data_IF_456662597611
#
_entry.id   IF_456662597611
#
_cell.length_a   1.000
_cell.length_b   1.000
_cell.length_c   1.000
_cell.angle_alpha   90.00
_cell.angle_beta   90.00
_cell.angle_gamma   90.00
#
_symmetry.space_group_name_H-M   'P 1'
#
loop_
_entity.id
_entity.type
_entity.pdbx_description
1 polymer ?
#
# COMPACT_ATOMS: atom_id res chain seq x y z
N UNK A 1 -21.61 9.10 11.88
CA UNK A 1 -20.78 8.04 12.23
C UNK A 1 -19.70 7.56 11.09
N UNK A 2 -18.57 7.33 10.95
CA UNK A 2 -17.86 7.59 10.11
C UNK A 2 -17.35 5.89 9.43
N UNK A 3 -17.58 5.59 8.23
CA UNK A 3 -17.38 4.32 7.46
C UNK A 3 -15.56 4.60 6.99
N UNK A 4 -14.75 3.69 7.44
CA UNK A 4 -13.59 3.66 7.21
C UNK A 4 -13.07 2.28 6.72
N UNK A 5 -12.43 2.58 5.54
CA UNK A 5 -12.36 1.76 4.67
C UNK A 5 -10.48 1.25 4.63
N UNK A 6 -10.44 0.49 5.28
CA UNK A 6 -9.10 -0.25 5.44
C UNK A 6 -8.55 -1.51 5.62
N UNK A 7 -7.52 -2.25 4.94
CA UNK A 7 -7.63 -3.59 4.19
C UNK A 7 -7.56 -4.51 5.29
N UNK A 8 -8.41 -5.38 5.81
CA UNK A 8 -8.40 -6.98 6.37
C UNK A 8 -9.17 -8.00 6.07
N UNK A 9 -9.22 -8.44 5.52
CA UNK A 9 -9.81 -10.35 4.93
C UNK A 9 -9.81 -10.66 6.33
N UNK A 10 -11.74 -10.89 6.90
CA UNK A 10 -11.79 -12.26 7.92
C UNK A 10 -11.45 -13.41 7.62
N UNK A 11 -11.16 -13.79 6.43
CA UNK A 11 -10.73 -14.70 5.36
C UNK A 11 -9.45 -15.50 6.54
N UNK A 12 -8.82 -14.98 7.00
CA UNK A 12 -7.32 -15.27 7.62
C UNK A 12 -7.97 -16.32 9.12
N UNK A 13 -8.82 -15.84 9.94
CA UNK A 13 -9.27 -16.40 10.79
C UNK A 13 -10.09 -17.80 10.24
N UNK A 14 -10.86 -17.91 9.34
CA UNK A 14 -10.99 -19.21 8.49
C UNK A 14 -10.63 -19.86 7.99
N UNK A 15 -9.25 -19.77 7.42
CA UNK A 15 -8.34 -19.85 6.49
C UNK A 15 -7.34 -20.90 8.00
N UNK A 16 -7.19 -19.95 8.63
CA UNK A 16 -6.49 -20.91 9.91
C UNK A 16 -7.13 -21.84 10.66
N UNK A 17 -8.42 -21.79 11.10
CA UNK A 17 -8.91 -22.68 11.27
C UNK A 17 -9.32 -24.10 10.70
N UNK A 18 -9.09 -23.81 9.23
CA UNK A 18 -9.33 -25.10 7.97
C UNK A 18 -8.16 -25.70 7.84
N UNK A 19 -6.53 -24.31 7.76
CA UNK A 19 -5.41 -25.23 8.12
C UNK A 19 -5.58 -26.30 9.17
N UNK A 20 -5.41 -25.36 9.96
CA UNK A 20 -5.65 -26.43 11.60
C UNK A 20 -6.64 -28.05 11.27
N UNK A 21 -7.64 -27.83 11.19
CA UNK A 21 -8.37 -28.85 10.64
C UNK A 21 -7.64 -30.02 9.60
N UNK A 22 -7.15 -29.27 8.45
CA UNK A 22 -6.23 -29.91 7.85
C UNK A 22 -4.94 -31.07 7.93
N UNK A 23 -4.44 -30.43 8.55
CA UNK A 23 -2.87 -30.49 9.97
C UNK A 23 -3.41 -31.98 10.73
N UNK A 24 -4.87 -31.46 10.98
CA UNK A 24 -5.39 -32.30 12.06
C UNK A 24 -5.73 -33.90 11.20
N UNK A 25 -6.40 -33.70 10.22
CA UNK A 25 -6.63 -34.64 9.30
C UNK A 25 -5.46 -35.78 8.39
N UNK A 26 -4.76 -34.86 8.42
CA UNK A 26 -2.96 -35.35 7.95
C UNK A 26 -3.04 -36.63 9.04
N UNK A 27 -2.44 -35.62 10.39
CA UNK A 27 -2.34 -36.59 11.27
C UNK A 27 -2.95 -37.60 11.63
N UNK A 28 -4.15 -37.73 11.44
CA UNK A 28 -4.72 -38.52 11.84
C UNK A 28 -5.18 -39.95 10.62
N UNK A 29 -4.73 -39.39 9.69
CA UNK A 29 -4.22 -40.67 8.72
C UNK A 29 -2.81 -41.08 8.41
N UNK A 30 -2.08 -40.80 9.24
CA UNK A 30 -1.12 -41.48 9.33
C UNK A 30 -0.94 -41.90 10.69
N UNK A 31 -1.89 -41.88 11.77
CA UNK A 31 -1.70 -42.79 13.08
C UNK A 31 -2.49 -43.95 13.33
N UNK A 32 -3.20 -44.94 11.77
CA UNK A 32 -3.64 -46.21 12.23
C UNK A 32 -3.16 -46.87 10.42
N UNK A 33 -3.25 -47.93 10.47
CA UNK A 33 -2.30 -48.76 11.58
C UNK A 33 -1.30 -49.61 10.54
N UNK A 34 -0.22 -49.80 10.99
CA UNK A 34 0.58 -51.00 10.78
C UNK A 34 0.43 -52.48 11.16
N UNK A 35 -1.09 -52.60 10.62
CA UNK A 35 -1.29 -54.30 10.73
C UNK A 35 -1.67 -54.98 9.02
N UNK A 36 -0.56 -55.34 8.29
CA UNK A 36 -0.60 -55.92 7.40
C UNK A 36 0.81 -56.03 6.64
N UNK A 37 1.68 -57.09 6.88
CA UNK A 37 2.54 -57.81 6.09
C UNK A 37 3.66 -58.47 6.65
N UNK A 38 3.74 -59.53 7.46
CA UNK A 38 4.65 -60.44 7.27
C UNK A 38 4.63 -61.32 6.39
N UNK A 39 5.14 -61.17 4.98
CA UNK A 39 6.15 -62.37 4.42
C UNK A 39 6.76 -61.40 3.04
N UNK A 40 8.28 -61.40 3.42
CA UNK A 40 9.29 -62.06 2.08
C UNK A 40 9.05 -61.12 1.13
N UNK A 41 10.00 -60.95 0.46
CA UNK A 41 11.40 -59.92 0.39
C UNK A 41 11.57 -58.92 -0.93
N UNK A 42 11.62 -57.73 -0.56
CA UNK A 42 12.45 -56.36 -1.16
C UNK A 42 11.94 -55.95 -2.97
N UNK A 43 11.76 -55.07 -3.46
CA UNK A 43 12.77 -53.93 -3.19
C UNK A 43 12.79 -52.00 -2.72
N UNK A 44 13.45 -52.25 -1.74
CA UNK A 44 13.96 -50.80 -1.20
C UNK A 44 13.82 -49.52 -2.18
N UNK A 45 13.58 -49.76 -3.05
CA UNK A 45 14.37 -48.09 -4.01
C UNK A 45 12.61 -47.40 -4.50
N UNK A 46 11.29 -47.94 -3.86
CA UNK A 46 10.42 -46.70 -3.88
C UNK A 46 9.93 -45.53 -2.77
N UNK A 47 10.57 -45.67 -1.63
CA UNK A 47 9.99 -45.01 -0.09
C UNK A 47 10.80 -43.50 -0.64
N UNK A 48 12.13 -43.21 -1.31
CA UNK A 48 12.72 -42.07 -1.37
C UNK A 48 11.71 -41.30 -2.48
N UNK A 49 11.81 -41.80 -3.35
CA UNK A 49 10.90 -41.36 -4.54
C UNK A 49 9.31 -40.87 -3.95
N UNK A 50 8.78 -41.69 -3.66
CA UNK A 50 7.25 -40.94 -3.11
C UNK A 50 7.28 -40.41 -2.09
N UNK A 51 8.18 -39.99 -1.10
CA UNK A 51 8.73 -39.28 -0.01
C UNK A 51 8.92 -37.84 -0.73
N UNK A 52 9.92 -37.70 -1.21
CA UNK A 52 10.18 -36.46 -2.26
C UNK A 52 9.41 -36.30 -3.14
N UNK A 53 8.26 -37.01 -3.62
CA UNK A 53 7.07 -36.75 -4.64
C UNK A 53 6.07 -35.77 -3.56
N UNK A 54 5.83 -36.53 -2.32
CA UNK A 54 5.19 -35.83 -1.19
C UNK A 54 5.30 -34.37 -1.19
N UNK A 55 7.09 -34.31 -0.42
CA UNK A 55 7.14 -33.27 -0.01
C UNK A 55 7.32 -32.11 -1.51
N UNK A 56 7.39 -32.72 -2.29
CA UNK A 56 7.44 -31.46 -3.74
C UNK A 56 5.99 -31.32 -3.92
N UNK A 57 5.18 -32.34 -3.71
CA UNK A 57 3.74 -31.32 -3.29
C UNK A 57 3.22 -30.89 -2.44
N UNK A 58 3.77 -31.15 -1.56
CA UNK A 58 3.41 -29.94 -0.11
C UNK A 58 4.19 -29.11 -0.62
N UNK A 59 5.08 -28.91 -1.02
CA UNK A 59 5.88 -27.71 -1.25
C UNK A 59 5.24 -26.60 -2.32
N UNK A 60 5.10 -27.62 -2.98
CA UNK A 60 4.19 -26.42 -4.23
C UNK A 60 2.27 -26.36 -3.78
N UNK A 61 1.90 -26.85 -3.37
CA UNK A 61 0.66 -26.60 -2.03
C UNK A 61 0.86 -25.25 -1.27
N UNK A 62 1.88 -25.52 -0.54
CA UNK A 62 2.26 -24.55 0.19
C UNK A 62 2.58 -23.00 -0.64
N UNK A 63 3.45 -23.31 -1.82
CA UNK A 63 3.85 -22.14 -2.75
C UNK A 63 2.76 -21.40 -3.18
N UNK A 64 1.68 -22.21 -3.59
CA UNK A 64 0.16 -22.05 -4.40
C UNK A 64 -0.80 -21.50 -3.41
N UNK A 65 -0.68 -21.87 -1.61
CA UNK A 65 -1.55 -21.23 -1.09
C UNK A 65 -0.73 -20.10 -0.60
N UNK A 66 0.83 -19.42 -0.33
CA UNK A 66 0.82 -18.51 0.12
C UNK A 66 1.34 -17.30 -1.25
N UNK A 67 0.60 -18.15 -2.87
CA UNK A 67 0.16 -17.14 -3.89
C UNK A 67 -1.16 -16.67 -3.91
N UNK A 68 -2.01 -17.49 -2.85
CA UNK A 68 -3.36 -17.08 -2.60
C UNK A 68 -4.45 -15.92 -1.88
N UNK A 69 -2.76 -15.24 -0.76
CA UNK A 69 -3.23 -14.52 0.05
C UNK A 69 -2.81 -13.52 -0.97
N UNK A 70 -3.61 -12.35 -0.79
CA UNK A 70 -3.69 -10.92 -0.23
C UNK A 70 -3.94 -10.30 -1.99
N UNK A 71 -4.82 -10.80 -3.01
CA UNK A 71 -5.50 -9.76 -3.86
C UNK A 71 -6.22 -8.51 -3.36
N UNK A 72 -6.27 -7.67 -3.80
CA UNK A 72 -6.97 -6.59 -3.35
C UNK A 72 -8.76 -6.42 -3.91
N UNK A 73 -9.36 -6.84 -3.35
CA UNK A 73 -11.24 -6.70 -3.59
C UNK A 73 -11.49 -5.48 -4.48
N UNK A 74 -11.10 -5.38 -5.76
CA UNK A 74 -11.90 -4.61 -6.41
C UNK A 74 -13.40 -4.43 -6.69
N UNK A 75 -14.09 -5.74 -6.74
CA UNK A 75 -15.55 -5.83 -6.24
C UNK A 75 -15.87 -5.25 -5.20
N UNK A 76 -15.37 -5.60 -3.95
CA UNK A 76 -15.65 -4.61 -2.58
C UNK A 76 -15.37 -3.10 -2.92
N UNK A 77 -14.55 -2.88 -3.69
CA UNK A 77 -14.09 -1.19 -3.81
C UNK A 77 -15.45 -0.67 -4.62
N UNK A 78 -15.71 -1.43 -5.80
CA UNK A 78 -16.83 -1.12 -6.58
C UNK A 78 -18.23 -1.26 -5.46
N UNK A 79 -18.63 -2.06 -5.08
CA UNK A 79 -19.48 -1.98 -4.00
C UNK A 79 -19.71 -0.67 -3.10
N UNK A 80 -18.79 -0.78 -2.76
CA UNK A 80 -18.37 0.70 -2.09
C UNK A 80 -18.93 1.94 -2.54
N UNK A 81 -18.68 1.73 -3.89
CA UNK A 81 -18.67 3.06 -4.95
C UNK A 81 -17.01 3.52 -4.52
N UNK A 82 -16.43 3.80 -4.05
CA UNK A 82 -15.16 3.79 -3.78
C UNK A 82 -14.25 3.48 -5.81
N UNK A 83 -14.57 2.79 -5.94
CA UNK A 83 -14.40 2.98 -7.41
C UNK A 83 -16.03 3.02 -8.27
N UNK A 84 -16.07 4.28 -8.76
CA UNK A 84 -15.44 5.03 -9.45
C UNK A 84 -15.05 5.95 -8.72
N UNK A 85 -15.28 6.73 -7.53
CA UNK A 85 -15.71 7.93 -7.13
C UNK A 85 -14.25 8.49 -6.61
N UNK A 86 -13.31 7.58 -6.14
CA UNK A 86 -12.21 8.13 -5.84
C UNK A 86 -10.86 7.39 -6.53
N UNK A 87 -10.87 6.10 -7.48
CA UNK A 87 -10.80 5.47 -7.84
C UNK A 87 -11.32 5.24 -9.34
N UNK A 88 -10.13 4.62 -10.31
CA UNK A 88 -10.50 3.84 -11.50
C UNK A 88 -10.30 3.00 -10.99
N UNK A 89 -10.94 1.84 -11.70
CA UNK A 89 -11.07 0.53 -12.03
C UNK A 89 -9.53 0.14 -12.24
N UNK A 90 -8.75 0.42 -12.87
CA UNK A 90 -7.60 0.75 -13.48
C UNK A 90 -6.12 0.92 -12.22
N UNK A 91 -6.63 1.73 -11.64
CA UNK A 91 -5.85 2.42 -10.13
C UNK A 91 -5.73 0.82 -9.20
N UNK A 92 -6.91 0.61 -9.23
CA UNK A 92 -7.88 -0.25 -8.41
C UNK A 92 -6.57 -1.61 -8.56
N UNK A 93 -6.68 -2.50 -10.07
CA UNK A 93 -5.90 -3.25 -10.55
C UNK A 93 -4.39 -3.04 -10.23
N UNK A 94 -4.08 -1.83 -10.14
CA UNK A 94 -2.57 -1.61 -9.49
C UNK A 94 -2.15 -1.59 -8.45
N UNK A 95 -3.47 -2.01 -7.29
CA UNK A 95 -2.88 -1.69 -6.02
C UNK A 95 -2.21 -3.22 -5.36
N UNK A 96 -1.39 -3.09 -4.99
CA UNK A 96 -0.31 -4.49 -4.55
C UNK A 96 0.10 -4.02 -3.00
N UNK A 97 0.15 -2.99 -2.39
CA UNK A 97 0.09 -2.95 -0.64
C UNK A 97 -0.76 -2.72 -0.01
N UNK A 98 -0.59 -3.06 1.40
CA UNK A 98 -1.82 -3.90 1.71
C UNK A 98 -1.39 -2.97 3.34
N UNK A 99 -2.43 -2.02 3.66
CA UNK A 99 -2.36 -1.16 4.83
C UNK A 99 -2.79 -1.35 6.27
N UNK A 100 -2.30 -2.17 7.34
CA UNK A 100 -2.98 -2.23 8.38
C UNK A 100 -3.06 -1.30 9.28
N UNK A 101 -4.85 -0.17 9.63
CA UNK A 101 -5.30 1.00 10.29
C UNK A 101 -5.46 0.19 11.53
N UNK A 102 -5.52 1.19 12.60
CA UNK A 102 -5.88 1.10 13.68
C UNK A 102 -6.27 2.41 14.58
N UNK A 103 -7.28 2.56 15.33
CA UNK A 103 -8.33 3.96 15.70
C UNK A 103 -8.41 3.54 17.10
N UNK A 104 -7.35 4.17 17.99
CA UNK A 104 -7.43 4.16 19.89
C UNK A 104 -6.90 2.48 20.09
N UNK A 105 -6.19 1.93 19.47
CA UNK A 105 -5.70 0.42 19.54
C UNK A 105 -6.45 -0.06 18.58
N UNK A 106 -7.98 -0.16 18.31
CA UNK A 106 -8.25 -1.26 17.78
C UNK A 106 -8.40 -1.61 15.92
N UNK A 107 -8.09 -2.37 15.19
CA UNK A 107 -8.05 -2.66 14.24
C UNK A 107 -8.90 -2.42 13.79
N UNK A 108 -8.95 -1.35 12.44
CA UNK A 108 -10.43 -1.42 11.49
C UNK A 108 -10.09 -2.25 10.92
N UNK A 109 -11.58 -2.42 9.78
CA UNK A 109 -12.28 -3.24 8.82
C UNK A 109 -12.45 -2.87 7.81
N UNK A 110 -12.52 -3.04 6.30
CA UNK A 110 -12.85 -2.74 5.21
C UNK A 110 -14.50 -1.97 5.82
N UNK A 111 -15.00 -1.15 5.27
CA UNK A 111 -16.06 -0.54 5.39
C UNK A 111 -16.76 -0.45 6.81
N UNK A 112 -15.86 -0.45 7.55
CA UNK A 112 -16.28 -0.68 8.94
C UNK A 112 -16.76 0.81 9.66
N UNK A 113 -17.40 0.43 10.57
CA UNK A 113 -17.94 1.89 11.49
C UNK A 113 -17.22 2.30 12.12
N UNK A 114 -16.50 3.56 12.45
CA UNK A 114 -16.00 3.80 13.66
C UNK A 114 -16.87 4.95 14.09
N UNK A 115 -16.55 5.01 15.53
CA UNK A 115 -17.43 5.99 16.03
C UNK A 115 -16.10 7.24 16.14
N UNK A 116 -16.78 8.79 16.63
CA UNK A 116 -16.15 10.20 16.06
C UNK A 116 -15.34 10.18 17.48
N UNK A 117 -15.42 9.51 18.10
CA UNK A 117 -14.46 9.70 19.55
C UNK A 117 -13.16 9.00 18.91
N UNK A 118 -13.57 7.67 18.46
CA UNK A 118 -12.42 6.60 18.16
C UNK A 118 -10.88 6.99 17.12
N UNK A 119 -11.74 7.91 16.16
CA UNK A 119 -10.96 9.02 15.19
C UNK A 119 -11.01 9.96 15.52
N UNK A 120 -10.67 10.67 17.03
CA UNK A 120 -10.31 12.46 17.51
C UNK A 120 -8.43 12.51 16.92
N UNK A 121 -7.88 11.35 16.91
CA UNK A 121 -6.58 11.40 16.23
C UNK A 121 -6.24 10.42 15.39
N UNK A 122 -5.32 11.05 14.49
CA UNK A 122 -4.72 10.25 13.24
C UNK A 122 -4.42 8.79 13.46
N UNK A 123 -5.44 7.90 12.82
CA UNK A 123 -4.83 6.52 13.08
C UNK A 123 -3.54 6.30 12.91
N UNK A 124 -3.32 5.11 13.58
CA UNK A 124 -1.91 4.08 13.15
C UNK A 124 -2.33 3.41 11.82
N UNK A 125 -1.04 3.76 11.03
CA UNK A 125 -0.95 2.72 9.79
C UNK A 125 0.10 2.22 9.56
N UNK A 126 -0.03 0.42 9.46
CA UNK A 126 1.46 -0.32 8.74
C UNK A 126 1.52 -0.41 7.51
N UNK A 127 1.70 -0.24 6.98
CA UNK A 127 2.17 -0.87 5.37
C UNK A 127 3.32 -2.11 5.73
N UNK A 128 2.49 -3.04 4.64
CA UNK A 128 3.03 -4.73 4.55
C UNK A 128 4.31 -4.20 3.93
N UNK A 129 5.43 -3.34 3.14
CA UNK A 129 6.24 -3.45 2.83
C UNK A 129 6.91 -1.83 3.09
N UNK A 130 8.06 -1.56 3.60
CA UNK A 130 8.97 -0.54 3.21
C UNK A 130 9.27 0.39 2.20
N UNK A 131 9.19 1.71 2.35
CA UNK A 131 9.89 2.17 1.20
C UNK A 131 11.23 2.10 0.69
N UNK A 132 11.44 2.10 -0.80
CA UNK A 132 13.08 1.92 -1.19
C UNK A 132 13.52 2.78 -1.04
N UNK A 133 15.21 2.72 -1.17
CA UNK A 133 15.83 3.34 -0.94
C UNK A 133 15.43 5.37 -1.96
N UNK A 134 15.87 6.60 -1.22
CA UNK A 134 15.24 7.65 -1.91
C UNK A 134 13.68 7.30 -2.48
N UNK A 135 12.98 6.72 -1.73
CA UNK A 135 11.28 6.91 -1.60
C UNK A 135 11.08 7.23 -0.36
N UNK A 136 9.34 7.65 -0.36
CA UNK A 136 8.49 8.04 0.61
C UNK A 136 7.27 7.50 0.17
N UNK A 137 6.89 7.18 1.26
CA UNK A 137 5.24 6.98 1.21
C UNK A 137 4.96 8.54 1.71
N UNK A 138 3.72 8.32 1.04
CA UNK A 138 2.26 9.52 1.28
C UNK A 138 1.13 9.11 1.47
N UNK A 139 0.54 9.31 2.42
CA UNK A 139 -0.39 8.43 2.91
C UNK A 139 -1.49 10.02 2.83
N UNK A 140 -2.86 9.86 2.30
CA UNK A 140 -3.78 10.75 1.91
C UNK A 140 -4.94 9.81 2.75
N UNK A 141 -5.81 10.96 3.88
CA UNK A 141 -6.89 10.46 4.30
C UNK A 141 -8.13 11.41 3.36
N UNK A 142 -8.90 10.87 2.42
CA UNK A 142 -9.89 11.91 1.72
C UNK A 142 -11.38 11.52 2.19
N UNK A 143 -12.46 12.33 2.23
CA UNK A 143 -13.71 12.21 2.33
C UNK A 143 -14.53 12.75 0.70
N UNK A 144 -14.39 12.15 -0.13
CA UNK A 144 -15.53 11.78 -0.83
C UNK A 144 -17.39 12.45 -1.06
N UNK A 145 -17.68 12.23 0.44
CA UNK A 145 -19.47 12.50 0.56
C UNK A 145 -19.52 13.98 1.26
N UNK A 146 -18.25 14.68 1.12
CA UNK A 146 -18.43 15.80 1.53
C UNK A 146 -19.09 16.87 1.31
N UNK A 147 -20.11 17.72 1.53
CA UNK A 147 -20.88 17.59 2.95
C UNK A 147 -21.91 16.41 3.06
N UNK A 148 -22.27 16.26 2.08
CA UNK A 148 -23.15 14.64 2.78
C UNK A 148 -23.01 13.82 1.22
N UNK A 149 -22.93 12.67 1.48
CA UNK A 149 -23.41 11.53 -0.08
C UNK A 149 -24.01 11.85 -1.19
N UNK A 150 -25.17 12.29 -0.65
CA UNK A 150 -26.33 12.58 -1.43
C UNK A 150 -26.15 13.57 -2.44
N UNK A 151 -25.62 15.06 -1.92
CA UNK A 151 -24.83 15.89 -2.64
C UNK A 151 -23.23 16.82 -2.03
N UNK A 152 -22.64 16.01 -2.70
CA UNK A 152 -21.62 16.07 -2.22
C UNK A 152 -20.09 17.33 -2.91
N UNK A 153 -20.53 18.34 -3.11
CA UNK A 153 -20.40 19.83 -3.52
C UNK A 153 -18.57 19.82 -3.02
N UNK A 154 -18.34 18.56 -2.14
CA UNK A 154 -17.49 19.83 -1.44
C UNK A 154 -16.38 18.26 -1.59
N UNK A 155 -16.44 17.55 -1.61
CA UNK A 155 -15.42 16.30 -2.31
C UNK A 155 -14.63 16.88 -3.38
N UNK A 156 -13.58 16.29 -3.07
CA UNK A 156 -12.84 15.64 -2.15
C UNK A 156 -12.33 16.72 -0.92
N UNK A 157 -12.40 15.90 0.55
CA UNK A 157 -12.62 16.94 1.38
C UNK A 157 -10.76 16.13 2.31
N UNK A 158 -9.83 16.71 2.01
CA UNK A 158 -8.57 16.16 2.44
C UNK A 158 -8.53 16.38 4.03
N UNK A 159 -8.78 15.09 4.85
CA UNK A 159 -8.32 15.12 6.45
C UNK A 159 -7.00 14.79 6.59
N UNK A 160 -6.16 14.51 5.89
CA UNK A 160 -4.91 14.16 6.54
C UNK A 160 -3.54 13.80 5.26
N UNK A 161 -2.71 14.51 5.41
CA UNK A 161 -1.65 14.23 4.23
C UNK A 161 -0.30 14.18 4.81
N UNK A 162 0.06 12.61 5.30
CA UNK A 162 1.06 12.68 5.52
C UNK A 162 2.56 11.84 4.82
N UNK A 163 3.55 11.82 5.25
CA UNK A 163 4.97 11.63 4.92
C UNK A 163 5.61 10.60 6.09
N UNK A 164 6.03 9.54 5.34
CA UNK A 164 7.02 8.69 5.84
C UNK A 164 8.01 7.98 5.16
N UNK A 165 9.49 7.61 5.57
CA UNK A 165 10.79 7.47 5.23
C UNK A 165 10.22 5.56 6.04
N UNK A 166 9.78 5.27 6.65
CA UNK A 166 9.30 4.17 7.27
C UNK A 166 8.00 3.54 6.49
N UNK A 167 7.72 2.14 6.68
CA UNK A 167 6.46 1.62 6.45
C UNK A 167 5.60 2.29 7.42
N UNK A 168 5.62 3.09 8.51
CA UNK A 168 4.11 3.19 9.45
C UNK A 168 4.10 4.82 8.99
N UNK A 169 3.04 5.37 9.61
CA UNK A 169 2.40 6.44 9.81
C UNK A 169 1.55 6.80 11.69
N UNK A 170 1.64 7.95 12.22
CA UNK A 170 1.02 7.73 13.43
C UNK A 170 1.23 9.14 14.28
N UNK A 171 0.57 9.83 14.54
CA UNK A 171 0.34 10.92 15.30
C UNK A 171 1.62 11.72 15.52
N UNK A 172 2.59 11.19 15.11
CA UNK A 172 4.01 12.08 15.64
C UNK A 172 4.57 11.77 13.98
N UNK A 173 3.57 11.43 12.66
CA UNK A 173 4.30 11.59 11.13
C UNK A 173 4.26 12.81 10.51
N UNK A 174 5.35 13.13 10.23
CA UNK A 174 5.83 14.32 8.99
C UNK A 174 4.37 15.16 8.54
N UNK A 175 3.45 15.57 8.56
CA UNK A 175 2.13 16.21 7.78
C UNK A 175 2.75 16.96 7.00
N UNK A 176 2.28 16.96 6.01
CA UNK A 176 1.60 18.53 4.80
C UNK A 176 0.58 18.96 4.99
N UNK A 177 -0.23 17.94 5.21
CA UNK A 177 -1.64 18.73 5.78
C UNK A 177 -2.13 17.92 7.13
N UNK A 178 -2.19 18.57 8.27
CA UNK A 178 -2.03 18.11 9.53
C UNK A 178 -3.12 17.35 9.47
N UNK A 179 -3.72 16.60 10.81
CA UNK A 179 -4.58 15.77 10.72
C UNK A 179 -6.31 16.44 11.08
N UNK A 180 -7.55 16.72 10.25
CA UNK A 180 -8.40 17.32 10.65
C UNK A 180 -9.48 16.25 11.43
N UNK A 181 -10.13 15.48 12.64
CA UNK A 181 -10.84 14.42 12.50
C UNK A 181 -12.27 14.42 11.77
N UNK A 182 -12.96 13.47 11.56
CA UNK A 182 -14.07 13.47 10.81
C UNK A 182 -14.89 14.72 11.93
N UNK A 183 -15.54 15.39 11.18
CA UNK A 183 -16.80 15.60 11.70
C UNK A 183 -18.20 15.87 10.60
N UNK A 184 -18.71 14.99 10.68
CA UNK A 184 -20.27 14.74 9.33
C UNK A 184 -20.91 15.45 9.65
N UNK A 185 -21.82 16.46 8.89
CA UNK A 185 -23.01 17.09 9.48
C UNK A 185 -24.03 16.41 9.92
N UNK A 186 -24.40 16.95 10.85
CA UNK A 186 -25.65 16.35 11.21
C UNK A 186 -27.04 15.93 10.20
N UNK A 187 -27.31 14.72 10.36
CA UNK A 187 -27.94 14.35 9.31
C UNK A 187 -27.26 13.94 7.89
N UNK A 188 -26.41 14.19 7.84
CA UNK A 188 -25.54 13.68 6.24
C UNK A 188 -25.54 11.91 5.92
N UNK A 189 -25.76 11.70 7.38
CA UNK A 189 -25.35 10.28 7.39
C UNK A 189 -24.30 9.45 7.26
N UNK A 190 -23.38 8.55 6.66
CA UNK A 190 -22.15 8.16 6.95
C UNK A 190 -21.61 8.55 5.56
N UNK A 191 -20.74 9.25 5.99
CA UNK A 191 -19.27 9.54 5.52
C UNK A 191 -18.19 8.62 4.97
N UNK A 192 -17.87 8.02 3.82
CA UNK A 192 -16.58 7.00 3.58
C UNK A 192 -15.26 7.43 3.79
N UNK A 193 -14.57 7.18 4.62
CA UNK A 193 -13.08 8.32 4.98
C UNK A 193 -12.22 6.67 4.31
N UNK A 194 -11.69 7.63 3.07
CA UNK A 194 -10.55 6.59 2.45
C UNK A 194 -8.84 6.67 2.56
N UNK A 195 -8.32 5.99 2.60
CA UNK A 195 -6.91 6.15 2.82
C UNK A 195 -6.40 5.67 1.72
N UNK A 196 -5.36 6.15 1.02
CA UNK A 196 -4.61 6.17 0.03
C UNK A 196 -3.29 6.14 0.03
N UNK A 197 -2.23 5.72 0.17
CA UNK A 197 -0.83 5.43 0.07
C UNK A 197 0.05 5.60 -1.42
N UNK A 198 0.72 6.32 -1.55
CA UNK A 198 1.60 7.04 -3.11
C UNK A 198 2.89 6.42 -2.50
N UNK A 199 3.86 6.45 -3.70
CA UNK A 199 5.00 6.22 -3.04
C UNK A 199 5.74 7.48 -3.99
N UNK A 200 6.56 7.99 -3.42
CA UNK A 200 7.00 9.59 -4.02
C UNK A 200 8.35 8.99 -4.48
N UNK A 201 9.04 8.75 -5.38
CA UNK A 201 10.52 9.56 -5.72
C UNK A 201 11.64 10.93 -5.76
N UNK A 202 12.08 10.20 -4.27
CA UNK A 202 13.01 11.65 -4.03
C UNK A 202 14.10 11.88 -5.29
N UNK A 203 14.13 11.54 -6.46
CA UNK A 203 15.05 11.14 -7.90
C UNK A 203 14.42 12.62 -8.62
N UNK A 204 13.48 11.87 -8.48
CA UNK A 204 12.91 13.98 -9.72
C UNK A 204 13.22 14.82 -9.71
N UNK A 205 13.86 15.07 -7.90
CA UNK A 205 14.15 16.19 -7.29
C UNK A 205 15.44 16.44 -7.61
N UNK A 206 16.08 15.71 -7.85
CA UNK A 206 17.93 15.79 -8.21
C UNK A 206 17.91 15.94 -9.56
N UNK A 207 17.33 15.34 -10.06
CA UNK A 207 16.93 15.24 -11.94
C UNK A 207 16.64 16.37 -12.38
N UNK A 208 15.58 17.39 -11.52
CA UNK A 208 15.12 18.58 -11.95
C UNK A 208 16.47 19.93 -11.61
N UNK A 209 17.16 19.45 -10.22
CA UNK A 209 18.29 20.53 -9.99
C UNK A 209 19.44 20.51 -10.89
N UNK A 210 19.46 19.27 -11.52
CA UNK A 210 21.14 18.46 -12.20
C UNK A 210 20.78 19.43 -13.46
N UNK A 211 19.36 19.21 -14.10
CA UNK A 211 19.11 20.07 -15.50
C UNK A 211 18.63 21.37 -15.41
N UNK A 212 18.34 22.08 -14.59
CA UNK A 212 18.93 23.34 -13.68
C UNK A 212 20.12 23.95 -13.99
N UNK A 213 20.89 22.79 -13.25
CA UNK A 213 22.33 23.80 -13.07
C UNK A 213 22.59 23.44 -14.62
N UNK A 214 22.68 22.40 -15.22
CA UNK A 214 23.55 22.44 -16.81
C UNK A 214 22.73 23.50 -17.37
N UNK A 215 21.46 24.06 -17.47
CA UNK A 215 21.20 24.85 -18.12
C UNK A 215 21.93 26.56 -17.97
N UNK A 216 22.04 26.25 -16.60
CA UNK A 216 22.83 27.62 -16.03
C UNK A 216 24.15 27.56 -16.62
N UNK A 217 24.70 26.58 -16.17
CA UNK A 217 25.79 26.64 -17.08
C UNK A 217 26.31 26.97 -18.62
N UNK A 218 25.59 26.45 -19.32
CA UNK A 218 25.56 26.36 -20.87
C UNK A 218 25.01 28.25 -21.51
N UNK A 219 24.13 28.73 -20.53
CA UNK A 219 23.76 30.01 -20.62
C UNK A 219 25.32 30.79 -20.27
N UNK A 220 25.62 30.77 -19.31
CA UNK A 220 27.33 31.19 -18.70
C UNK A 220 28.00 31.06 -20.17
N UNK A 221 28.41 29.96 -20.38
CA UNK A 221 28.98 29.55 -21.75
C UNK A 221 29.13 30.60 -22.63
N UNK A 222 27.82 30.40 -23.20
CA UNK A 222 26.95 31.05 -24.17
C UNK A 222 27.33 32.50 -24.09
N UNK A 223 27.16 33.71 -22.86
CA UNK A 223 27.54 34.81 -22.22
C UNK A 223 28.71 34.87 -22.55
N UNK A 224 29.91 34.35 -22.40
CA UNK A 224 31.11 34.44 -22.11
C UNK A 224 31.77 34.15 -23.64
N UNK A 225 31.08 32.92 -24.72
CA UNK A 225 31.55 33.24 -26.12
C UNK A 225 31.10 34.85 -26.50
N UNK A 226 29.83 34.90 -26.29
CA UNK A 226 29.45 36.41 -26.79
C UNK A 226 30.19 37.98 -26.27
N UNK A 227 30.55 37.47 -25.06
CA UNK A 227 31.70 38.48 -24.40
C UNK A 227 33.37 39.03 -25.37
N UNK A 228 33.70 37.54 -25.47
CA UNK A 228 34.59 37.60 -26.13
C UNK A 228 34.96 37.73 -27.59
N UNK A 229 33.45 38.05 -28.02
CA UNK A 229 32.94 38.17 -29.87
C UNK A 229 33.05 39.73 -29.70
N UNK A 230 33.24 40.56 -28.37
CA UNK A 230 33.11 42.27 -28.93
C UNK A 230 34.29 42.59 -29.20
N UNK A 231 34.58 43.19 -30.24
CA UNK A 231 35.84 43.92 -30.84
C UNK A 231 36.45 44.86 -29.45
N UNK A 232 37.66 44.75 -29.37
CA UNK A 232 38.25 45.60 -28.72
C UNK A 232 38.11 46.96 -29.28
N UNK A 233 37.28 47.70 -28.75
CA UNK A 233 37.67 48.99 -29.67
C UNK A 233 38.69 49.84 -28.99
N UNK A 234 40.21 49.19 -30.22
CA UNK A 234 41.16 49.87 -30.24
C UNK A 234 40.99 51.48 -30.01
N UNK A 235 41.53 52.42 -29.10
CA UNK A 235 41.93 53.25 -29.16
C UNK A 235 42.80 54.04 -30.87
N UNK A 236 41.45 54.69 -30.80
CA UNK A 236 42.18 55.92 -32.11
C UNK A 236 42.37 56.98 -31.35
N UNK A 237 43.76 57.10 -31.26
CA UNK A 237 43.79 58.51 -30.74
C UNK A 237 43.81 59.62 -31.44
N UNK A 238 42.98 60.78 -31.20
CA UNK A 238 43.42 62.11 -31.72
C UNK A 238 43.88 63.02 -30.43
N UNK A 239 45.12 63.55 -31.27
CA UNK A 239 46.07 64.62 -30.91
C UNK A 239 45.11 65.73 -30.30
#
# INVERSE_FOLDING_TARGET
MCCFTVTFADEQQQQQQQQQQQQQQLQQQQEQPQQKQEQQPQPQQQAPQQQQQQQQQQQQQQQQQQQQQDDVDCAALERAKIVPDVLTLRECRALHLQMRVSFDGELGVWGSEVSLDKSKTPPRVLVSSSPSINTKFVLVLTDPDAPSRDDPVYREWAHWIAVSSTNSFDANSESLLGYRPPTPPKGSGFHRYVLLLFVASLDSQQQQQQQQQQQQQQQQQQQQLLLQQIPENSNRGRA
#
